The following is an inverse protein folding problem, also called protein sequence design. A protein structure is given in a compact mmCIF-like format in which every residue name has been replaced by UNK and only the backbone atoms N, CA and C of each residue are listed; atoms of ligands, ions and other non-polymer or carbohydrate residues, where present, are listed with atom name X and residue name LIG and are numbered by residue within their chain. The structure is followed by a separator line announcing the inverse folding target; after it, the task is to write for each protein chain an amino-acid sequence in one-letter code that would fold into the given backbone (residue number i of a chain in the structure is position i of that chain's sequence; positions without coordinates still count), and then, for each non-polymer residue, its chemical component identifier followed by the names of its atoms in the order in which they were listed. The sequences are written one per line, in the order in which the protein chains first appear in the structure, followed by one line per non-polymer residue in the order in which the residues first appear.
data_IF_004162844630
#
_entry.id   IF_004162844630
#
_cell.length_a   1.000
_cell.length_b   1.000
_cell.length_c   1.000
_cell.angle_alpha   90.00
_cell.angle_beta   90.00
_cell.angle_gamma   90.00
#
_symmetry.space_group_name_H-M   'P 1'
#
loop_
_entity.id
_entity.type
_entity.pdbx_description
1 polymer ?
#
# COMPACT_ATOMS: atom_id res chain seq x y z
N UNK A 1 5.95 -5.63 26.12
CA UNK A 1 4.36 -5.80 25.34
C UNK A 1 4.59 -7.05 24.46
N UNK A 2 4.30 -8.31 24.65
CA UNK A 2 4.43 -9.46 24.34
C UNK A 2 3.23 -9.73 23.31
N UNK A 3 3.27 -10.17 21.67
CA UNK A 3 2.22 -10.42 20.97
C UNK A 3 1.88 -11.87 21.04
N UNK A 4 0.85 -11.95 21.07
CA UNK A 4 0.34 -13.50 20.70
C UNK A 4 -0.39 -13.45 19.75
N UNK A 5 -0.57 -14.78 19.19
CA UNK A 5 -1.21 -15.38 18.10
C UNK A 5 -3.03 -14.93 18.49
N UNK A 6 -4.27 -15.52 17.49
CA UNK A 6 -5.27 -15.20 18.15
C UNK A 6 -5.97 -16.10 18.92
N UNK A 7 -5.56 -17.22 18.69
CA UNK A 7 -5.60 -18.76 19.68
C UNK A 7 -5.29 -17.64 21.53
N UNK A 8 -4.09 -17.13 21.37
CA UNK A 8 -3.96 -16.85 22.59
C UNK A 8 -2.33 -17.90 23.11
N UNK A 9 -1.46 -18.33 22.08
CA UNK A 9 -0.49 -18.46 22.26
C UNK A 9 1.04 -17.85 21.97
N UNK A 10 1.98 -18.34 22.12
CA UNK A 10 3.28 -16.72 21.80
C UNK A 10 3.53 -17.10 20.37
N UNK A 11 3.74 -16.15 20.01
CA UNK A 11 4.02 -15.93 18.25
C UNK A 11 5.32 -16.31 18.12
N UNK A 12 5.37 -17.87 17.97
CA UNK A 12 6.73 -18.42 17.63
C UNK A 12 7.08 -18.44 15.93
N UNK A 13 6.11 -18.10 14.96
CA UNK A 13 5.89 -18.01 13.64
C UNK A 13 7.51 -16.66 13.08
N UNK A 14 7.99 -17.18 11.78
CA UNK A 14 8.62 -16.42 11.12
C UNK A 14 7.58 -15.18 10.68
N UNK A 15 8.11 -13.81 11.21
CA UNK A 15 7.38 -13.04 11.28
C UNK A 15 8.05 -12.18 9.91
N UNK A 16 7.41 -11.98 9.16
CA UNK A 16 7.28 -11.10 7.90
C UNK A 16 7.63 -9.44 8.22
N UNK A 17 6.85 -8.76 8.65
CA UNK A 17 6.63 -7.67 9.52
C UNK A 17 5.35 -7.61 10.24
N UNK A 18 5.71 -6.11 11.28
CA UNK A 18 4.55 -6.06 12.36
C UNK A 18 4.26 -4.19 12.22
N UNK A 19 2.80 -4.06 11.99
CA UNK A 19 2.21 -2.82 11.14
C UNK A 19 1.38 -2.33 12.53
N UNK A 20 0.76 -1.43 12.40
CA UNK A 20 -0.05 -0.27 13.37
C UNK A 20 -1.26 -1.48 13.63
N UNK A 21 -1.89 -2.09 12.32
CA UNK A 21 -3.14 -2.66 12.82
C UNK A 21 -3.06 -3.90 12.40
N UNK A 22 -1.66 -4.90 12.26
CA UNK A 22 -1.79 -6.08 12.61
C UNK A 22 -0.18 -6.64 12.48
N UNK A 23 0.34 -8.32 12.56
CA UNK A 23 1.30 -8.78 12.61
C UNK A 23 1.41 -9.47 11.32
N UNK A 24 2.27 -9.70 10.49
CA UNK A 24 2.11 -10.61 9.40
C UNK A 24 3.48 -11.73 9.45
N UNK A 25 3.14 -12.76 9.38
CA UNK A 25 3.93 -14.10 9.75
C UNK A 25 3.74 -14.38 8.22
N UNK A 26 4.55 -15.98 8.32
CA UNK A 26 4.79 -16.85 7.54
C UNK A 26 4.81 -18.34 7.51
N UNK A 27 3.63 -18.91 6.96
CA UNK A 27 3.27 -20.57 6.84
C UNK A 27 3.69 -21.10 5.62
N UNK A 28 5.00 -21.78 5.30
CA UNK A 28 4.94 -22.97 4.29
C UNK A 28 5.22 -21.40 2.99
N UNK A 29 4.35 -21.38 2.34
CA UNK A 29 4.41 -20.34 1.08
C UNK A 29 3.15 -19.33 1.45
N UNK A 30 2.16 -19.55 2.33
CA UNK A 30 1.21 -18.69 2.93
C UNK A 30 1.57 -17.21 3.55
N UNK A 31 1.51 -16.05 3.50
CA UNK A 31 1.63 -15.29 4.42
C UNK A 31 0.30 -14.70 5.16
N UNK A 32 0.13 -14.70 6.29
CA UNK A 32 -0.74 -14.23 7.20
C UNK A 32 -0.88 -13.20 8.08
N UNK A 33 -1.55 -12.24 7.11
CA UNK A 33 -2.19 -10.90 8.26
C UNK A 33 -2.89 -11.14 9.37
N UNK A 34 -2.29 -10.80 10.65
CA UNK A 34 -3.34 -11.32 12.23
C UNK A 34 -3.23 -10.19 12.81
N UNK A 35 -4.68 -9.73 13.20
CA UNK A 35 -4.68 -8.82 14.00
C UNK A 35 -3.78 -9.08 15.56
N UNK A 36 -3.59 -8.08 15.69
CA UNK A 36 -2.56 -7.42 17.36
C UNK A 36 -3.63 -8.35 18.39
N UNK A 37 -2.63 -8.97 19.22
CA UNK A 37 -3.02 -9.43 20.30
C UNK A 37 -2.16 -9.40 21.39
N UNK A 38 -2.46 -8.60 22.23
CA UNK A 38 -1.72 -8.76 23.20
C UNK A 38 -1.43 -9.50 24.81
N UNK A 39 -0.53 -9.66 25.31
CA UNK A 39 -0.80 -10.40 26.71
C UNK A 39 -1.37 -9.28 27.71
N UNK A 40 -1.81 -9.64 28.34
CA UNK A 40 -2.79 -9.20 29.56
C UNK A 40 -2.35 -9.63 30.63
N UNK A 41 -1.37 -10.42 31.11
CA UNK A 41 -0.96 -10.89 32.01
C UNK A 41 -0.66 -10.14 32.96
N UNK A 42 -0.27 -9.63 34.73
CA UNK A 42 0.21 -9.08 34.99
C UNK A 42 -0.05 -7.69 35.17
N UNK A 43 -1.33 -6.79 33.73
CA UNK A 43 -1.34 -5.86 33.74
C UNK A 43 -2.60 -5.09 34.27
N UNK A 44 -2.65 -4.27 35.32
CA UNK A 44 -3.85 -3.79 35.71
C UNK A 44 -5.04 -3.30 35.20
N UNK A 45 -6.00 -2.80 35.90
CA UNK A 45 -7.07 -2.98 35.14
C UNK A 45 -7.49 -1.99 33.87
N UNK A 46 -7.08 -1.20 34.03
CA UNK A 46 -6.99 0.22 32.62
C UNK A 46 -6.59 -0.32 31.64
N UNK A 47 -5.06 -0.68 31.79
CA UNK A 47 -3.98 -0.97 31.08
C UNK A 47 -4.67 -1.98 30.52
N UNK A 48 -5.48 -3.31 31.01
CA UNK A 48 -6.25 -4.57 30.40
C UNK A 48 -7.57 -3.84 29.52
N UNK A 49 -8.13 -2.59 30.01
CA UNK A 49 -8.77 -2.21 28.82
C UNK A 49 -8.60 -1.65 28.16
N UNK A 50 -7.56 -0.68 28.07
CA UNK A 50 -6.77 -0.12 26.59
C UNK A 50 -6.54 -1.42 25.45
N UNK A 51 -5.90 -2.29 25.96
CA UNK A 51 -5.14 -3.45 25.33
C UNK A 51 -6.54 -4.32 24.46
N UNK A 52 -7.25 -4.29 25.24
CA UNK A 52 -8.81 -4.93 24.71
C UNK A 52 -9.18 -4.00 23.37
N UNK A 53 -9.17 -2.87 23.81
CA UNK A 53 -9.88 -1.99 22.84
C UNK A 53 -8.74 -1.98 21.81
N UNK A 54 -7.51 -1.63 21.65
CA UNK A 54 -6.59 -1.55 20.44
C UNK A 54 -6.81 -2.92 19.67
N UNK A 55 -6.64 -4.35 20.55
CA UNK A 55 -7.05 -5.59 19.72
C UNK A 55 -8.19 -5.57 19.44
N UNK A 56 -8.97 -4.65 19.14
CA UNK A 56 -11.08 -4.66 18.98
C UNK A 56 -10.82 -3.83 17.65
N UNK A 57 -9.87 -2.71 17.93
CA UNK A 57 -9.72 -1.86 16.47
C UNK A 57 -8.65 -2.37 15.53
N UNK A 58 -7.97 -2.94 15.24
CA UNK A 58 -6.61 -4.38 14.91
C UNK A 58 -7.68 -4.89 14.49
N UNK A 59 -8.72 -5.81 15.29
CA UNK A 59 -9.70 -6.95 14.50
C UNK A 59 -10.35 -6.22 13.25
N UNK A 60 -11.07 -5.04 13.73
CA UNK A 60 -12.02 -4.54 12.49
C UNK A 60 -11.45 -3.65 11.70
N UNK A 61 -9.96 -3.61 11.39
CA UNK A 61 -9.07 -3.57 10.60
C UNK A 61 -8.16 -4.15 9.24
N UNK A 62 -8.52 -5.58 9.94
CA UNK A 62 -8.08 -6.19 9.21
C UNK A 62 -9.07 -6.78 8.35
N UNK A 63 -10.46 -7.11 8.95
CA UNK A 63 -12.40 -7.44 8.45
C UNK A 63 -12.31 -6.10 7.47
N UNK A 64 -12.02 -4.89 7.48
CA UNK A 64 -11.96 -4.01 6.08
C UNK A 64 -11.39 -4.57 5.23
N UNK A 65 -9.88 -4.28 5.49
CA UNK A 65 -9.02 -4.88 4.58
C UNK A 65 -9.46 -6.10 4.08
N UNK A 66 -9.83 -7.49 4.37
CA UNK A 66 -10.33 -8.40 4.12
C UNK A 66 -11.43 -7.93 3.05
N UNK A 67 -12.49 -7.24 2.72
CA UNK A 67 -13.66 -7.21 2.48
C UNK A 67 -12.96 -6.14 1.03
N UNK A 68 -12.12 -5.47 0.93
CA UNK A 68 -11.67 -4.82 -0.29
C UNK A 68 -10.61 -5.72 -0.90
N UNK A 69 -9.86 -7.02 -0.12
CA UNK A 69 -9.40 -7.79 -1.22
C UNK A 69 -10.36 -8.69 -1.68
N UNK A 70 -11.68 -8.94 -0.78
CA UNK A 70 -13.13 -9.80 -1.52
C UNK A 70 -13.11 -9.02 -2.92
N UNK A 71 -13.73 -7.87 -2.59
CA UNK A 71 -14.07 -6.74 -3.83
C UNK A 71 -13.26 -6.49 -4.77
N UNK A 72 -11.86 -6.81 -4.73
CA UNK A 72 -11.18 -7.00 -5.89
C UNK A 72 -11.17 -8.39 -6.50
N UNK A 73 -11.29 -9.24 -5.83
CA UNK A 73 -11.01 -10.33 -6.66
C UNK A 73 -9.72 -10.82 -7.20
N UNK A 74 -9.87 -11.71 -7.66
CA UNK A 74 -7.79 -11.99 -8.95
C UNK A 74 -8.05 -11.02 -9.62
N UNK A 75 -6.68 -9.89 -9.32
CA UNK A 75 -5.98 -9.44 -10.28
C UNK A 75 -4.38 -9.46 -9.84
N UNK A 76 -3.98 -9.31 -11.42
CA UNK A 76 -2.13 -10.35 -10.87
C UNK A 76 -1.36 -8.87 -10.48
N UNK A 77 -1.50 -7.83 -10.71
CA UNK A 77 -0.19 -6.77 -9.72
C UNK A 77 -0.83 -6.83 -8.03
N UNK A 78 -1.83 -7.41 -7.71
CA UNK A 78 -2.12 -7.24 -6.11
C UNK A 78 -1.78 -9.16 -5.73
N UNK A 79 -0.94 -8.68 -4.25
CA UNK A 79 -1.04 -10.03 -3.69
C UNK A 79 -2.46 -11.49 -3.41
N UNK A 80 -2.21 -12.34 -4.17
CA UNK A 80 -3.39 -13.53 -4.60
C UNK A 80 -4.04 -13.45 -3.05
N UNK A 81 -4.95 -13.23 -3.33
CA UNK A 81 -5.92 -13.38 -1.40
C UNK A 81 -5.95 -15.10 -1.96
N UNK A 82 -6.03 -15.77 -0.59
CA UNK A 82 -6.51 -17.20 -1.09
C UNK A 82 -7.56 -17.78 -0.47
N UNK A 83 -8.38 -16.29 0.07
CA UNK A 83 -9.53 -17.37 0.82
C UNK A 83 -9.39 -18.42 1.67
N UNK A 84 -8.86 -18.40 2.22
CA UNK A 84 -8.84 -19.79 3.16
C UNK A 84 -9.63 -19.37 4.47
N UNK A 85 -10.60 -20.29 5.34
CA UNK A 85 -11.27 -20.24 6.76
C UNK A 85 -9.76 -20.03 7.81
N UNK A 86 -9.96 -19.17 8.13
CA UNK A 86 -9.14 -18.64 9.51
C UNK A 86 -9.32 -17.06 9.83
N UNK A 87 -8.58 -17.00 11.09
CA UNK A 87 -8.49 -15.56 10.98
C UNK A 87 -7.28 -15.23 10.62
N UNK A 88 -7.69 -13.74 10.09
CA UNK A 88 -6.71 -12.66 9.40
C UNK A 88 -6.91 -13.29 7.84
N UNK A 89 -5.80 -12.56 7.36
CA UNK A 89 -5.66 -12.25 5.57
C UNK A 89 -4.88 -13.27 5.27
N UNK A 90 -5.19 -14.36 4.22
CA UNK A 90 -4.57 -15.23 3.80
C UNK A 90 -3.79 -15.26 2.60
N UNK A 91 -2.54 -15.20 1.99
CA UNK A 91 -1.91 -14.37 0.86
C UNK A 91 -0.80 -15.17 0.86
N UNK A 92 -0.18 -15.06 -1.25
CA UNK A 92 0.35 -15.97 -1.32
C UNK A 92 1.88 -14.88 -0.75
N UNK A 93 2.75 -15.73 -0.72
CA UNK A 93 4.27 -15.52 0.32
C UNK A 93 4.90 -15.19 -1.38
N UNK A 94 5.32 -13.51 -0.99
CA UNK A 94 6.20 -12.92 -1.73
C UNK A 94 7.70 -13.52 -1.58
N UNK A 95 8.61 -13.84 -2.63
CA UNK A 95 10.04 -14.39 -2.53
C UNK A 95 10.60 -13.02 -2.22
N UNK A 96 10.64 -12.20 -2.86
CA UNK A 96 12.01 -11.35 -2.94
C UNK A 96 11.58 -10.39 -1.88
N UNK A 97 10.30 -10.59 -1.34
CA UNK A 97 10.12 -9.45 -0.12
C UNK A 97 9.31 -8.01 -0.84
N UNK A 98 9.83 -7.39 -0.01
CA UNK A 98 9.54 -5.68 0.00
C UNK A 98 10.41 -5.15 -1.03
N UNK A 99 9.36 -3.85 -2.35
CA UNK A 99 10.05 -3.74 -2.67
C UNK A 99 11.35 -1.96 -2.20
N UNK A 100 11.02 -2.00 -1.33
CA UNK A 100 12.16 -1.03 -0.24
C UNK A 100 13.30 -1.65 -0.32
N UNK A 101 13.15 -2.95 0.48
CA UNK A 101 14.13 -4.35 1.28
C UNK A 101 14.45 -4.41 -0.40
N UNK A 102 14.20 -4.93 -1.31
CA UNK A 102 14.98 -4.89 -2.16
C UNK A 102 15.49 -3.73 -3.33
N UNK A 103 15.27 -2.25 -3.37
CA UNK A 103 16.34 -1.69 -3.70
C UNK A 103 17.74 -1.31 -2.88
N UNK A 104 17.22 -1.69 -1.55
CA UNK A 104 18.19 -1.79 -0.82
C UNK A 104 19.49 -2.88 -1.22
N UNK A 105 19.43 -3.37 -1.61
CA UNK A 105 20.40 -4.15 -2.13
C UNK A 105 20.52 -4.73 -3.46
N UNK A 106 19.80 -3.96 -4.56
CA UNK A 106 19.96 -4.23 -5.84
C UNK A 106 19.49 -2.51 -6.89
N UNK A 107 20.43 -2.90 -7.96
CA UNK A 107 19.48 -1.52 -8.57
C UNK A 107 19.24 -2.23 -10.16
N UNK A 108 17.74 -1.80 -9.76
CA UNK A 108 17.11 -2.49 -11.07
C UNK A 108 17.72 -1.96 -12.74
N UNK A 109 17.46 -3.00 -13.27
CA UNK A 109 17.66 -1.89 -15.07
C UNK A 109 16.22 -1.16 -15.12
N UNK A 110 16.34 -0.19 -16.20
CA UNK A 110 15.14 0.21 -16.79
C UNK A 110 14.22 -0.46 -17.52
N UNK A 111 14.45 -1.47 -18.05
CA UNK A 111 13.27 -2.12 -18.53
C UNK A 111 12.82 -2.54 -17.15
N UNK A 112 13.05 -3.11 -15.93
CA UNK A 112 12.30 -3.98 -15.26
C UNK A 112 11.39 -2.66 -14.54
N UNK A 113 12.68 -1.59 -14.32
CA UNK A 113 11.70 -0.29 -13.41
C UNK A 113 10.14 0.15 -14.04
N UNK A 114 11.08 0.17 -15.35
CA UNK A 114 9.44 0.60 -16.67
C UNK A 114 8.37 -0.54 -16.29
N UNK A 115 8.63 -1.59 -16.57
CA UNK A 115 8.17 -3.01 -16.38
C UNK A 115 7.09 -2.92 -15.10
N UNK A 116 7.62 -2.31 -13.51
CA UNK A 116 7.28 -2.17 -12.55
C UNK A 116 6.41 -0.97 -12.42
N UNK A 117 6.68 0.37 -13.04
CA UNK A 117 5.45 1.47 -13.59
C UNK A 117 4.48 1.05 -14.21
N UNK A 118 4.57 0.24 -14.84
CA UNK A 118 3.69 -0.17 -15.87
C UNK A 118 2.87 -0.97 -15.26
N UNK A 119 3.39 -2.12 -14.83
CA UNK A 119 2.52 -3.56 -13.68
C UNK A 119 1.67 -2.41 -12.49
N UNK A 120 2.53 -1.80 -12.41
CA UNK A 120 2.10 -0.86 -10.94
C UNK A 120 0.51 0.01 -11.45
N UNK A 121 1.17 0.91 -12.61
CA UNK A 121 -0.09 2.10 -12.68
C UNK A 121 -1.54 0.83 -13.30
N UNK A 122 -1.23 0.27 -13.98
CA UNK A 122 -1.96 -1.22 -14.26
C UNK A 122 -3.24 -1.26 -13.58
N UNK A 123 -2.00 -1.92 -12.44
CA UNK A 123 -2.93 -2.23 -11.70
C UNK A 123 -3.58 -1.41 -10.39
N UNK A 124 -3.32 -0.14 -10.34
CA UNK A 124 -4.20 0.77 -9.74
C UNK A 124 -5.53 1.51 -10.85
N UNK A 125 -5.49 1.56 -12.18
CA UNK A 125 -6.56 1.22 -12.89
C UNK A 125 -7.73 0.64 -12.55
N UNK A 126 -7.48 -1.06 -12.28
CA UNK A 126 -8.40 -1.88 -12.12
C UNK A 126 -8.28 -1.78 -10.72
N UNK A 127 -7.88 -1.51 -9.50
CA UNK A 127 -8.89 -1.33 -8.16
C UNK A 127 -9.55 -0.08 -8.22
N UNK A 128 -9.29 1.27 -8.66
CA UNK A 128 -9.85 2.18 -8.91
C UNK A 128 -11.38 1.66 -9.74
N UNK A 129 -11.53 1.34 -11.13
CA UNK A 129 -12.84 0.32 -11.60
C UNK A 129 -13.72 -0.70 -10.25
N UNK A 130 -13.28 -0.85 -9.37
CA UNK A 130 -13.74 -1.47 -8.48
C UNK A 130 -14.04 -0.68 -7.22
N UNK A 131 -14.47 0.89 -7.40
CA UNK A 131 -14.49 1.70 -6.68
C UNK A 131 -13.53 1.47 -4.62
N UNK A 132 -12.64 1.24 -4.97
CA UNK A 132 -11.46 1.61 -4.30
C UNK A 132 -10.27 2.50 -3.97
N UNK A 133 -10.19 3.48 -3.26
CA UNK A 133 -8.90 4.61 -2.93
C UNK A 133 -8.38 3.76 -2.04
N UNK A 134 -6.90 3.79 -2.40
CA UNK A 134 -5.87 2.98 -1.53
C UNK A 134 -5.49 4.06 -0.44
N UNK A 135 -4.84 5.14 -0.76
CA UNK A 135 -4.52 6.03 0.24
C UNK A 135 -3.29 5.79 0.94
N UNK A 136 -2.71 4.60 1.12
CA UNK A 136 -1.33 4.30 0.90
C UNK A 136 -0.24 3.21 0.39
N UNK A 137 0.31 4.65 -0.79
CA UNK A 137 0.91 3.89 -1.94
C UNK A 137 2.59 4.23 -1.50
N UNK A 138 3.60 3.40 -1.35
CA UNK A 138 4.62 3.59 -1.21
C UNK A 138 5.72 2.03 -1.07
N UNK A 139 6.59 2.15 -1.13
CA UNK A 139 7.52 0.92 -1.86
C UNK A 139 7.76 0.21 -1.04
N UNK A 140 7.46 0.28 0.63
CA UNK A 140 7.15 -0.79 1.65
C UNK A 140 6.12 -1.22 1.41
N UNK A 141 4.85 -0.95 -0.09
CA UNK A 141 3.33 -1.99 0.35
C UNK A 141 3.62 -2.53 -1.26
N UNK A 142 4.83 -2.35 -2.02
CA UNK A 142 4.80 -3.28 -2.72
C UNK A 142 5.57 -4.26 -2.31
N UNK A 143 5.40 -5.92 -3.11
CA UNK A 143 6.51 -6.34 -2.82
C UNK A 143 6.14 -7.67 -4.42
N UNK A 144 7.45 -8.00 -4.36
CA UNK A 144 8.24 -8.61 -5.24
C UNK A 144 8.24 -9.92 -5.33
N UNK A 145 7.00 -10.77 -6.69
CA UNK A 145 7.05 -12.49 -6.82
C UNK A 145 8.42 -12.94 -6.78
N UNK A 146 8.73 -14.37 -7.30
CA UNK A 146 10.16 -14.93 -7.58
C UNK A 146 10.37 -14.53 -8.74
N UNK A 147 9.86 -13.76 -9.98
CA UNK A 147 9.76 -14.00 -11.56
C UNK A 147 9.99 -11.71 -11.23
N UNK A 148 10.42 -11.67 -9.65
CA UNK A 148 10.02 -9.94 -9.92
C UNK A 148 9.04 -9.20 -10.61
N UNK A 149 8.10 -9.64 -10.79
CA UNK A 149 6.78 -9.15 -10.74
C UNK A 149 6.31 -8.27 -9.44
N UNK A 150 5.74 -7.40 -10.00
CA UNK A 150 5.25 -6.45 -8.75
C UNK A 150 3.95 -6.42 -8.53
N UNK A 151 4.07 -6.68 -6.84
CA UNK A 151 2.79 -7.13 -6.31
C UNK A 151 2.22 -5.81 -5.09
N UNK A 152 0.77 -5.11 -5.33
CA UNK A 152 0.88 -4.58 -4.01
C UNK A 152 -0.15 -5.38 -3.31
N UNK A 153 0.10 -5.08 -1.87
CA UNK A 153 -0.20 -6.38 -0.79
C UNK A 153 -0.85 -5.52 0.61
N UNK A 154 -1.08 -4.05 0.35
CA UNK A 154 -1.44 -3.32 2.27
C UNK A 154 -2.64 -2.39 1.79
N UNK A 155 -3.74 -3.08 2.22
CA UNK A 155 -5.25 -2.30 1.88
C UNK A 155 -5.55 -1.74 3.11
N UNK A 156 -4.71 -1.55 4.54
CA UNK A 156 -5.23 -1.18 5.82
C UNK A 156 -5.73 0.49 6.01
N UNK A 157 -5.39 1.72 5.16
CA UNK A 157 -5.51 2.75 4.93
C UNK A 157 -7.27 2.77 3.85
N UNK A 158 -7.00 1.90 2.99
CA UNK A 158 -7.80 2.28 1.84
C UNK A 158 -9.44 1.87 1.98
N UNK A 159 -10.20 2.79 1.37
CA UNK A 159 -11.65 2.92 1.51
C UNK A 159 -12.40 2.17 0.48
N UNK A 160 -13.13 1.56 0.74
CA UNK A 160 -14.05 0.97 -0.34
C UNK A 160 -15.64 1.76 -0.11
N UNK A 161 -16.06 2.33 -1.44
CA UNK A 161 -16.71 2.73 -1.70
C UNK A 161 -18.05 2.31 -2.59
N UNK A 162 -19.02 3.09 -2.54
CA UNK A 162 -20.18 2.29 -3.04
C UNK A 162 -20.39 2.21 -5.12
N UNK A 163 -20.81 1.36 -5.27
CA UNK A 163 -20.56 1.10 -6.82
C UNK A 163 -20.71 1.90 -7.50
N UNK A 164 -21.91 2.75 -7.51
CA UNK A 164 -22.11 4.10 -8.44
C UNK A 164 -21.46 5.83 -8.10
N UNK A 165 -20.28 5.58 -7.02
CA UNK A 165 -19.75 6.58 -7.21
C UNK A 165 -18.68 6.78 -8.58
N UNK A 166 -18.78 7.79 -8.54
CA UNK A 166 -18.02 8.63 -9.53
C UNK A 166 -16.53 8.73 -9.20
N UNK A 167 -15.49 7.97 -9.54
CA UNK A 167 -14.46 7.37 -8.89
C UNK A 167 -13.65 8.65 -9.18
N UNK A 168 -14.19 9.77 -10.40
CA UNK A 168 -12.94 11.15 -11.04
C UNK A 168 -13.40 12.17 -9.93
N UNK A 169 -14.75 12.24 -9.39
CA UNK A 169 -15.13 13.07 -8.58
C UNK A 169 -14.90 12.72 -6.64
N UNK A 170 -14.84 11.24 -6.60
CA UNK A 170 -14.92 10.85 -5.34
C UNK A 170 -13.36 11.30 -4.46
N UNK A 171 -14.46 11.97 -3.36
CA UNK A 171 -13.41 12.44 -2.30
C UNK A 171 -13.72 11.86 -1.21
N UNK A 172 -12.70 11.12 -0.35
CA UNK A 172 -12.61 10.66 1.21
C UNK A 172 -11.82 11.38 2.25
N UNK A 173 -12.40 12.13 2.30
CA UNK A 173 -11.75 12.76 3.42
C UNK A 173 -10.19 13.32 2.96
N UNK A 174 -9.97 13.87 1.59
CA UNK A 174 -9.05 14.34 0.65
C UNK A 174 -8.28 13.50 -0.01
N UNK A 175 -8.45 12.15 0.14
CA UNK A 175 -8.25 10.41 -0.36
C UNK A 175 -9.13 10.42 -1.50
N UNK A 176 -8.18 10.77 -2.62
CA UNK A 176 -8.93 10.80 -3.77
C UNK A 176 -8.02 9.85 -5.33
N UNK A 177 -8.40 9.28 -6.21
CA UNK A 177 -7.44 8.18 -7.35
C UNK A 177 -6.41 9.42 -7.66
N UNK A 178 -6.36 10.34 -7.24
CA UNK A 178 -5.37 11.41 -7.90
C UNK A 178 -4.54 11.35 -6.57
N UNK A 179 -4.50 11.30 -5.41
CA UNK A 179 -3.87 11.13 -4.57
C UNK A 179 -3.12 9.85 -4.49
N UNK A 180 -3.64 8.47 -4.54
CA UNK A 180 -3.09 7.69 -5.08
C UNK A 180 -2.05 7.77 -6.58
N UNK A 181 -2.35 8.44 -7.29
CA UNK A 181 -1.59 8.89 -8.60
C UNK A 181 -0.30 9.75 -7.86
N UNK A 182 -0.59 10.42 -7.21
CA UNK A 182 0.56 11.41 -6.57
C UNK A 182 1.45 10.66 -5.78
N UNK A 183 0.71 9.78 -4.89
CA UNK A 183 2.01 8.96 -3.88
C UNK A 183 2.76 7.87 -4.79
N UNK A 184 2.26 7.42 -6.40
CA UNK A 184 2.82 6.69 -7.05
C UNK A 184 3.92 7.02 -7.73
N UNK A 185 3.91 8.34 -8.08
CA UNK A 185 4.79 9.39 -8.35
C UNK A 185 5.99 9.14 -7.52
N UNK A 186 5.81 9.50 -6.42
CA UNK A 186 6.78 9.28 -5.64
C UNK A 186 7.70 7.93 -5.21
N UNK A 187 6.93 6.82 -5.54
CA UNK A 187 7.32 5.57 -5.62
C UNK A 187 8.44 5.76 -6.91
N UNK A 188 7.68 5.99 -8.10
CA UNK A 188 8.56 6.04 -9.30
C UNK A 188 9.61 7.11 -9.39
N UNK A 189 9.47 8.29 -8.22
CA UNK A 189 10.58 8.93 -8.20
C UNK A 189 11.74 8.36 -7.61
N UNK A 190 11.61 7.40 -5.97
CA UNK A 190 12.31 6.51 -5.21
C UNK A 190 13.19 5.41 -6.03
N UNK A 191 12.25 4.45 -6.71
CA UNK A 191 13.19 3.86 -7.82
C UNK A 191 13.87 4.32 -8.52
N UNK A 192 13.18 5.35 -9.45
CA UNK A 192 14.75 5.76 -10.45
C UNK A 192 16.09 6.69 -9.90
N UNK A 193 15.65 7.19 -8.71
CA UNK A 193 16.89 7.90 -8.25
C UNK A 193 17.48 7.42 -6.91
N UNK A 194 16.27 6.49 -6.21
CA UNK A 194 17.38 5.68 -4.79
C UNK A 194 17.34 6.46 -4.28
N UNK A 195 16.50 7.78 -4.10
CA UNK A 195 16.61 8.47 -2.89
C UNK A 195 15.21 8.41 -2.37
N UNK A 196 14.94 8.55 -1.03
CA UNK A 196 13.35 8.25 -0.79
C UNK A 196 12.67 9.60 -0.83
N UNK A 197 11.45 9.66 -1.17
CA UNK A 197 10.32 10.34 -1.66
C UNK A 197 8.97 10.34 -0.69
N UNK A 198 8.34 11.02 -0.41
CA UNK A 198 7.49 11.30 0.23
C UNK A 198 6.41 12.29 -0.26
N UNK A 199 5.43 11.98 -0.26
CA UNK A 199 3.87 12.63 -1.18
C UNK A 199 3.10 12.87 0.49
N UNK A 200 3.47 13.58 1.09
CA UNK A 200 3.23 14.01 3.01
C UNK A 200 1.74 14.85 2.74
N UNK A 201 0.32 13.87 2.71
CA UNK A 201 -0.59 14.32 2.45
C UNK A 201 -1.50 15.31 3.79
N UNK A 202 -0.29 15.52 5.30
CA UNK A 202 -0.23 15.29 6.32
C UNK A 202 0.54 17.13 6.48
N UNK A 203 1.49 17.03 5.82
CA UNK A 203 2.32 18.27 6.20
C UNK A 203 1.85 19.82 6.52
N UNK A 204 2.29 20.10 7.91
CA UNK A 204 1.88 21.13 8.50
C UNK A 204 0.95 21.58 9.00
N UNK A 205 0.64 20.09 8.99
CA UNK A 205 -1.56 19.68 9.87
C UNK A 205 -1.57 20.03 11.35
N UNK A 206 -1.78 20.22 12.01
CA UNK A 206 -2.36 20.04 13.47
C UNK A 206 -3.15 18.50 14.05
N UNK A 207 -2.37 17.88 15.10
CA UNK A 207 -2.90 16.88 15.92
C UNK A 207 -4.49 16.61 15.59
N UNK A 208 -5.48 16.56 14.38
CA UNK A 208 -6.63 15.99 14.10
C UNK A 208 -7.71 17.18 14.42
N UNK A 209 -8.95 16.81 14.00
CA UNK A 209 -9.69 16.51 12.75
C UNK A 209 -9.02 16.49 11.41
N UNK A 210 -7.85 15.98 10.49
CA UNK A 210 -7.29 16.84 9.75
C UNK A 210 -7.68 15.74 8.23
N UNK A 211 -8.32 16.65 7.28
CA UNK A 211 -8.78 16.27 5.79
C UNK A 211 -7.05 16.36 5.08
N UNK A 212 -7.00 14.82 4.16
CA UNK A 212 -5.53 14.81 3.72
C UNK A 212 -5.65 16.00 2.66
N UNK A 213 -4.84 16.71 2.31
CA UNK A 213 -4.54 17.85 1.14
C UNK A 213 -3.35 17.59 0.77
N UNK A 214 -3.17 18.33 -0.77
CA UNK A 214 -2.12 17.68 -1.85
C UNK A 214 -1.05 18.08 -1.19
N UNK A 215 0.00 18.18 -1.32
CA UNK A 215 1.14 19.08 -0.77
C UNK A 215 1.70 19.89 -1.84
N UNK A 216 2.46 20.84 -1.41
CA UNK A 216 2.48 21.42 -1.95
C UNK A 216 3.88 21.65 -3.15
N UNK A 217 3.91 21.85 -4.16
CA UNK A 217 5.11 21.51 -4.95
C UNK A 217 6.59 21.38 -5.01
N UNK A 218 6.66 22.64 -3.69
CA UNK A 218 8.17 23.33 -3.60
C UNK A 218 8.17 21.63 -2.57
N UNK A 219 7.52 20.70 -2.19
CA UNK A 219 7.53 19.95 -1.11
C UNK A 219 8.34 19.40 -1.79
N UNK A 220 7.79 18.72 -3.04
CA UNK A 220 7.93 18.02 -4.14
C UNK A 220 9.58 17.72 -3.95
N UNK A 221 10.33 16.85 -4.83
CA UNK A 221 11.89 16.93 -5.55
C UNK A 221 11.97 17.33 -7.13
N UNK A 222 12.49 18.43 -7.01
CA UNK A 222 12.79 18.61 -8.29
C UNK A 222 12.91 17.30 -9.46
N UNK A 223 12.29 17.12 -10.84
CA UNK A 223 12.21 15.86 -12.26
C UNK A 223 12.94 16.59 -13.05
N UNK A 224 13.69 17.54 -12.85
CA UNK A 224 14.41 17.51 -13.93
C UNK A 224 16.00 17.06 -14.14
N UNK A 225 16.50 16.71 -15.28
CA UNK A 225 17.00 15.77 -15.99
C UNK A 225 17.19 14.20 -15.37
N UNK A 226 15.77 13.97 -14.50
CA UNK A 226 15.62 12.84 -14.36
C UNK A 226 14.71 11.88 -15.46
N UNK A 227 15.11 10.58 -15.05
CA UNK A 227 14.57 8.91 -16.70
C UNK A 227 12.85 9.49 -16.06
N UNK A 228 12.08 9.76 -16.90
CA UNK A 228 10.75 9.85 -16.97
C UNK A 228 10.44 11.02 -15.99
N UNK A 229 11.11 11.93 -15.54
CA UNK A 229 10.91 13.34 -14.85
C UNK A 229 9.70 13.69 -15.27
N UNK A 230 9.28 13.99 -16.75
CA UNK A 230 8.17 14.31 -16.95
C UNK A 230 6.85 13.76 -16.56
N UNK A 231 6.98 12.48 -16.53
CA UNK A 231 5.73 11.56 -16.31
C UNK A 231 5.43 11.81 -14.44
N UNK A 232 6.76 11.67 -13.84
CA UNK A 232 6.85 11.93 -12.46
C UNK A 232 5.55 13.07 -12.40
N UNK A 233 6.72 14.35 -12.56
CA UNK A 233 6.08 15.46 -12.46
C UNK A 233 4.17 15.65 -12.82
N UNK A 234 3.97 15.18 -13.80
CA UNK A 234 2.58 14.87 -14.46
C UNK A 234 1.55 14.71 -13.14
N UNK A 235 2.23 13.53 -12.68
CA UNK A 235 1.79 12.48 -11.28
C UNK A 235 1.71 13.31 -10.20
N UNK A 236 2.18 14.65 -10.01
CA UNK A 236 2.17 16.26 -8.82
C UNK A 236 1.76 16.62 -9.18
N UNK A 237 0.87 16.89 -10.41
CA UNK A 237 0.66 17.86 -10.75
C UNK A 237 -1.08 17.47 -11.34
N UNK A 238 -1.85 17.53 -10.40
CA UNK A 238 -3.16 17.36 -10.00
C UNK A 238 -4.14 17.51 -11.17
N UNK A 239 -5.06 16.54 -11.39
CA UNK A 239 -5.94 16.43 -12.74
C UNK A 239 -4.96 16.54 -14.15
N UNK A 240 -3.89 16.11 -14.24
CA UNK A 240 -3.15 16.16 -15.18
C UNK A 240 -3.25 14.80 -16.13
N UNK A 241 -3.37 13.83 -14.65
CA UNK A 241 -3.53 12.16 -15.58
C UNK A 241 -5.45 12.51 -14.92
N UNK A 242 -6.62 12.34 -15.73
CA UNK A 242 -7.86 12.02 -15.33
C UNK A 242 -7.48 10.67 -14.40
N UNK A 243 -7.08 10.09 -14.56
CA UNK A 243 -7.14 8.71 -14.05
C UNK A 243 -5.87 7.18 -14.50
N UNK A 244 -5.70 6.95 -13.34
CA UNK A 244 -4.52 5.57 -13.85
C UNK A 244 -4.43 5.06 -15.37
N UNK A 245 -5.03 4.99 -16.14
CA UNK A 245 -5.45 4.25 -17.32
C UNK A 245 -4.17 5.51 -18.06
N UNK A 246 -4.67 6.67 -18.24
CA UNK A 246 -3.46 7.93 -18.60
C UNK A 246 -2.37 8.03 -18.17
N UNK A 247 -2.75 7.52 -17.07
CA UNK A 247 -0.60 6.61 -16.68
C UNK A 247 -0.05 5.81 -17.54
N UNK A 248 -0.92 4.73 -17.43
CA UNK A 248 -0.22 3.82 -18.27
C UNK A 248 -0.50 4.21 -19.83
N UNK A 249 -1.45 4.82 -20.77
CA UNK A 249 -0.79 5.47 -22.00
C UNK A 249 0.17 6.30 -22.20
N UNK A 250 0.83 6.63 -20.89
CA UNK A 250 2.00 7.62 -21.03
C UNK A 250 2.86 6.84 -21.15
N UNK A 251 2.99 5.53 -19.79
CA UNK A 251 4.19 4.46 -19.64
C UNK A 251 4.38 4.03 -21.19
N UNK A 252 3.37 3.26 -21.65
CA UNK A 252 3.53 2.80 -22.93
C UNK A 252 4.22 3.97 -23.76
N UNK A 253 4.51 4.95 -23.98
CA UNK A 253 5.06 5.92 -24.91
C UNK A 253 6.27 5.93 -24.73
N UNK A 254 7.01 5.19 -23.43
CA UNK A 254 8.15 5.29 -23.10
C UNK A 254 9.01 4.37 -23.95
N UNK A 255 10.06 4.87 -24.49
CA UNK A 255 10.68 4.13 -25.71
C UNK A 255 12.75 4.15 -24.55
N UNK A 256 12.86 2.78 -24.39
CA UNK A 256 14.17 2.35 -23.55
C UNK A 256 15.33 2.70 -25.03
N UNK A 257 15.78 3.55 -24.61
CA UNK A 257 17.37 3.70 -25.57
C UNK A 257 18.38 2.76 -24.64
#
# INVERSE_FOLDING_TARGET
MSLLLPDGNALRECILGIGGTGVVVRRGDVAIKLPLKYDITGHGEAQVKHLKACAGISSDSIQREEKVYRRLGPIDGVVRFLDQPGVGIHMAFMQNGSLVDYLRKYTPDRTIQLAWFWGMAYTRSHIHDRHVIVADIATRNFLLAADLSVKFSDFSESTLLPLHTDMETADDSGYSIYTDIGQLGSVMFEVVTGTPCKFDLYKDKPFEPVTATWPQREDLPETKDIWLGSIIERCWTKGTFQNARKLVEALDLVVLE
#
